data_IF_673561964898
#
_entry.id   IF_673561964898
#
_cell.length_a   1.000
_cell.length_b   1.000
_cell.length_c   1.000
_cell.angle_alpha   90.00
_cell.angle_beta   90.00
_cell.angle_gamma   90.00
#
_symmetry.space_group_name_H-M   'P 1'
#
loop_
_entity.id
_entity.type
_entity.pdbx_description
1 polymer ?
#
# COMPACT_ATOMS: atom_id res chain seq x y z
N UNK A 1 13.45 17.68 2.53
CA UNK A 1 13.95 17.67 3.77
C UNK A 1 13.11 17.00 4.65
N UNK A 2 12.11 17.35 4.50
CA UNK A 2 10.58 16.22 5.37
C UNK A 2 10.58 14.67 5.50
N UNK A 3 11.06 14.03 4.73
CA UNK A 3 11.03 12.63 4.26
C UNK A 3 12.54 12.16 5.49
N UNK A 4 13.58 12.38 5.58
CA UNK A 4 14.59 12.51 6.51
C UNK A 4 14.03 11.91 7.62
N UNK A 5 13.28 12.71 8.19
CA UNK A 5 12.51 12.85 9.67
C UNK A 5 11.39 11.85 9.62
N UNK A 6 10.99 12.02 8.70
CA UNK A 6 9.96 10.47 8.38
C UNK A 6 10.53 9.38 8.84
N UNK A 7 11.38 9.01 8.35
CA UNK A 7 12.37 7.85 8.82
C UNK A 7 12.75 7.15 9.78
N UNK A 8 13.62 8.50 9.95
CA UNK A 8 13.89 8.63 11.47
C UNK A 8 12.89 8.05 12.57
N UNK A 9 11.53 9.07 12.80
CA UNK A 9 10.47 8.08 13.66
C UNK A 9 9.85 7.33 13.19
N UNK A 10 9.71 6.51 12.17
CA UNK A 10 9.74 5.28 12.01
C UNK A 10 10.40 4.36 12.39
N UNK A 11 11.86 4.63 11.98
CA UNK A 11 12.95 3.25 12.87
C UNK A 11 12.82 3.66 14.65
N UNK A 12 12.32 4.94 15.03
CA UNK A 12 12.04 4.96 16.38
C UNK A 12 10.86 4.23 16.93
N UNK A 13 9.64 4.30 16.01
CA UNK A 13 8.66 3.50 16.07
C UNK A 13 8.74 2.29 16.34
N UNK A 14 9.46 1.15 15.33
CA UNK A 14 10.16 0.34 15.41
C UNK A 14 11.22 -0.37 16.91
N UNK A 15 11.56 0.31 17.21
CA UNK A 15 12.80 0.34 18.30
C UNK A 15 11.46 0.17 19.58
N UNK A 16 10.74 0.59 20.02
CA UNK A 16 10.07 0.85 20.74
C UNK A 16 9.00 -0.38 20.83
N UNK A 17 8.75 -1.12 20.14
CA UNK A 17 7.97 -2.24 20.12
C UNK A 17 8.80 -3.57 20.51
N UNK A 18 10.12 -3.11 20.55
CA UNK A 18 11.15 -4.52 21.07
C UNK A 18 11.14 -4.59 22.42
N UNK A 19 10.61 -4.11 23.49
CA UNK A 19 11.10 -4.06 25.23
C UNK A 19 9.77 -4.61 25.86
N UNK A 20 8.65 -5.09 24.84
CA UNK A 20 7.19 -5.39 25.77
C UNK A 20 6.67 -6.41 25.73
N UNK A 21 7.78 -7.66 25.73
CA UNK A 21 7.52 -8.99 26.37
C UNK A 21 7.17 -9.47 27.55
N UNK A 22 6.57 -9.00 28.67
CA UNK A 22 5.77 -9.52 28.96
C UNK A 22 5.20 -11.20 29.12
N UNK A 23 5.81 -12.01 29.87
CA UNK A 23 5.12 -13.78 29.44
C UNK A 23 3.79 -14.06 29.42
N UNK A 24 2.77 -13.31 29.39
CA UNK A 24 1.30 -13.66 29.95
C UNK A 24 0.12 -12.75 29.34
N UNK A 25 0.51 -12.60 28.02
CA UNK A 25 -0.42 -11.83 27.16
C UNK A 25 -1.15 -13.10 26.07
N UNK A 26 -2.35 -12.97 26.19
CA UNK A 26 -3.54 -13.65 25.06
C UNK A 26 -2.87 -13.38 23.67
N UNK A 27 -2.41 -12.49 23.55
CA UNK A 27 -1.98 -11.37 22.48
C UNK A 27 -0.45 -11.83 21.59
N UNK A 28 -0.16 -12.45 20.50
CA UNK A 28 0.94 -12.70 19.87
C UNK A 28 0.98 -11.36 18.89
N UNK A 29 2.53 -11.18 18.78
CA UNK A 29 2.97 -10.74 17.45
C UNK A 29 2.87 -11.57 16.38
N UNK A 30 2.50 -10.84 15.36
CA UNK A 30 3.27 -11.27 13.64
C UNK A 30 3.75 -10.34 12.85
N UNK A 31 4.30 -10.94 12.63
CA UNK A 31 5.03 -9.98 10.81
C UNK A 31 4.45 -10.83 9.84
N UNK A 32 3.71 -10.35 8.61
CA UNK A 32 3.41 -10.80 7.37
C UNK A 32 3.87 -9.98 6.22
N UNK A 33 4.55 -10.86 5.43
CA UNK A 33 5.49 -10.53 4.56
C UNK A 33 4.97 -10.82 3.25
N UNK A 34 4.16 -10.24 2.12
CA UNK A 34 3.53 -10.41 0.97
C UNK A 34 4.18 -9.95 -0.62
N UNK A 35 4.15 -10.81 -1.23
CA UNK A 35 4.35 -10.49 -2.89
C UNK A 35 3.33 -10.41 -3.29
N UNK A 36 2.70 -9.53 -3.87
CA UNK A 36 1.32 -9.69 -5.12
C UNK A 36 1.54 -9.29 -6.36
N UNK A 37 0.56 -10.00 -7.11
CA UNK A 37 0.41 -9.68 -8.43
C UNK A 37 -1.08 -9.29 -8.36
N UNK A 38 -0.63 -7.78 -9.19
CA UNK A 38 -2.01 -6.85 -8.98
C UNK A 38 -2.32 -6.37 -10.65
N UNK A 39 -3.62 -7.33 -11.04
CA UNK A 39 -4.33 -7.14 -12.32
C UNK A 39 -5.30 -6.18 -12.08
N UNK A 40 -5.16 -4.90 -13.11
CA UNK A 40 -6.33 -4.27 -13.37
C UNK A 40 -6.64 -3.95 -14.60
N UNK A 41 -7.15 -2.90 -15.32
CA UNK A 41 -7.72 -2.60 -16.58
C UNK A 41 -6.54 -2.30 -17.66
N UNK A 42 -5.55 -1.94 -16.98
CA UNK A 42 -4.55 -0.98 -17.74
C UNK A 42 -3.36 -2.49 -17.74
N UNK A 43 -2.95 -3.22 -17.27
CA UNK A 43 -1.81 -3.70 -17.00
C UNK A 43 -1.89 -5.30 -15.51
N UNK A 44 -0.82 -5.71 -16.12
CA UNK A 44 -0.72 -6.61 -14.68
C UNK A 44 1.07 -6.06 -14.57
N UNK A 45 0.60 -5.84 -12.77
CA UNK A 45 2.02 -5.48 -12.12
C UNK A 45 2.04 -6.37 -10.67
N UNK A 46 3.09 -5.67 -9.83
CA UNK A 46 3.85 -6.64 -8.91
C UNK A 46 4.04 -5.39 -7.44
N UNK A 47 3.47 -6.05 -6.69
CA UNK A 47 3.38 -5.31 -5.11
C UNK A 47 4.26 -6.02 -4.61
N UNK A 48 4.53 -5.17 -3.16
CA UNK A 48 5.32 -5.80 -2.01
C UNK A 48 4.54 -5.18 -0.89
N UNK A 49 4.36 -5.75 0.37
CA UNK A 49 3.64 -5.50 1.38
C UNK A 49 4.16 -5.97 2.36
N UNK A 50 4.25 -5.48 3.96
CA UNK A 50 4.92 -6.29 4.83
C UNK A 50 3.57 -5.44 6.28
N UNK A 51 3.26 -6.11 6.63
CA UNK A 51 2.09 -6.06 8.00
C UNK A 51 3.00 -6.36 9.46
N UNK A 52 2.30 -5.41 10.28
CA UNK A 52 2.60 -5.58 11.51
C UNK A 52 2.33 -5.87 12.83
N UNK A 53 1.46 -6.32 13.43
CA UNK A 53 0.48 -6.24 14.44
C UNK A 53 0.04 -7.56 15.20
N UNK A 54 -0.86 -7.67 15.89
CA UNK A 54 -1.54 -8.28 17.01
C UNK A 54 -2.58 -9.57 16.99
N UNK A 55 -2.23 -10.59 17.22
CA UNK A 55 -3.40 -11.67 16.65
C UNK A 55 -3.88 -12.25 18.85
N UNK A 56 -5.08 -12.41 18.39
CA UNK A 56 -5.85 -12.70 19.73
C UNK A 56 -6.95 -13.71 19.27
N UNK A 57 -6.94 -14.76 19.47
CA UNK A 57 -7.28 -15.89 18.92
C UNK A 57 -7.22 -15.94 17.67
N UNK A 58 -8.83 -15.87 16.99
CA UNK A 58 -9.19 -15.97 15.62
C UNK A 58 -8.87 -14.34 14.78
N UNK A 59 -8.92 -13.45 15.73
CA UNK A 59 -8.86 -12.05 15.29
C UNK A 59 -7.30 -11.05 15.30
N UNK A 60 -6.86 -10.81 14.03
CA UNK A 60 -5.37 -10.42 14.08
C UNK A 60 -5.90 -8.38 13.19
N UNK A 61 -4.79 -7.95 14.00
CA UNK A 61 -5.46 -6.65 13.65
C UNK A 61 -3.86 -5.81 13.70
N UNK A 62 -3.34 -5.67 12.79
CA UNK A 62 -1.88 -4.27 12.39
C UNK A 62 -1.58 -3.60 11.68
N UNK A 63 -0.45 -2.84 11.34
CA UNK A 63 -0.35 -1.91 10.22
C UNK A 63 0.33 -2.83 9.16
N UNK A 64 0.23 -2.44 7.55
CA UNK A 64 0.81 -2.19 6.91
C UNK A 64 1.10 -1.55 6.00
N UNK A 65 2.85 -0.94 5.37
CA UNK A 65 3.23 -0.78 4.23
C UNK A 65 3.16 -1.71 3.42
N UNK A 66 3.50 -0.51 1.97
CA UNK A 66 3.73 -1.74 0.79
C UNK A 66 4.09 -0.50 -0.53
N UNK A 67 4.51 -1.17 -1.83
CA UNK A 67 4.97 -0.35 -2.55
C UNK A 67 3.92 -1.67 -3.94
N UNK A 68 3.63 -0.43 -4.46
CA UNK A 68 2.82 -1.01 -5.52
C UNK A 68 2.93 -0.16 -6.83
N UNK A 69 3.24 -0.90 -7.61
CA UNK A 69 3.97 -0.35 -9.16
C UNK A 69 2.75 -0.46 -10.21
N UNK A 70 1.95 -0.97 -9.69
CA UNK A 70 0.54 -0.57 -10.73
C UNK A 70 0.63 0.93 -11.37
N UNK A 71 0.49 1.20 -12.32
CA UNK A 71 0.70 2.42 -13.56
C UNK A 71 1.79 3.67 -13.22
N UNK A 72 1.44 4.18 -11.44
CA UNK A 72 2.16 4.80 -11.24
C UNK A 72 2.75 4.13 -9.76
N UNK A 73 4.15 4.13 -9.48
CA UNK A 73 4.64 3.49 -8.44
C UNK A 73 3.89 4.83 -7.23
N UNK A 74 3.52 4.16 -6.12
CA UNK A 74 2.92 4.61 -4.58
C UNK A 74 3.57 3.72 -3.35
N UNK A 75 3.07 4.18 -2.67
CA UNK A 75 3.95 3.45 -1.04
C UNK A 75 2.26 3.89 -0.61
N UNK A 76 1.82 2.59 -0.30
CA UNK A 76 0.25 2.57 0.45
C UNK A 76 0.45 1.97 2.09
N UNK A 77 0.24 3.41 3.15
CA UNK A 77 0.05 2.88 4.26
C UNK A 77 -1.34 2.50 4.76
N UNK A 78 -1.77 1.57 5.47
CA UNK A 78 -2.81 1.10 5.77
C UNK A 78 -2.98 0.14 7.14
N UNK A 79 -4.00 0.31 7.90
CA UNK A 79 -4.54 -0.81 8.64
C UNK A 79 -4.94 -1.93 8.21
N UNK A 80 -4.40 -3.19 8.87
CA UNK A 80 -4.95 -4.40 8.44
C UNK A 80 -5.82 -5.28 9.56
N UNK A 81 -7.13 -5.93 9.25
CA UNK A 81 -7.95 -6.42 9.83
C UNK A 81 -7.98 -7.95 9.47
N UNK A 82 -8.09 -8.58 9.97
CA UNK A 82 -7.61 -10.88 9.95
C UNK A 82 -8.66 -11.11 10.87
N UNK A 83 -9.65 -11.69 10.13
CA UNK A 83 -10.77 -12.91 10.52
C UNK A 83 -10.15 -14.49 9.74
N UNK A 84 -9.74 -15.24 11.10
CA UNK A 84 -9.54 -16.62 10.57
C UNK A 84 -10.24 -17.55 11.20
N UNK A 85 -10.58 -18.66 10.30
CA UNK A 85 -11.75 -19.65 10.42
C UNK A 85 -11.33 -21.15 10.66
N UNK A 86 -12.08 -21.42 11.17
CA UNK A 86 -10.87 -23.20 11.51
C UNK A 86 -10.29 -23.42 12.78
N UNK A 87 -10.30 -24.35 12.93
CA UNK A 87 -9.82 -25.10 14.63
C UNK A 87 -8.23 -25.27 14.61
N UNK A 88 -8.07 -25.95 13.17
CA UNK A 88 -6.44 -26.37 12.70
C UNK A 88 -5.57 -25.70 12.61
N UNK A 89 -4.40 -26.05 12.28
CA UNK A 89 -3.27 -25.28 11.91
C UNK A 89 -3.57 -24.01 10.59
N UNK A 90 -3.89 -25.20 9.40
CA UNK A 90 -4.68 -24.30 8.02
C UNK A 90 -5.90 -23.89 8.40
N UNK A 91 -5.89 -22.59 8.20
CA UNK A 91 -6.99 -21.92 8.62
C UNK A 91 -7.01 -20.92 7.31
N UNK A 92 -8.58 -20.62 6.92
CA UNK A 92 -9.25 -20.24 6.05
C UNK A 92 -9.41 -18.33 6.73
N UNK A 93 -9.03 -17.25 5.83
CA UNK A 93 -9.27 -16.05 6.70
C UNK A 93 -9.77 -15.54 5.45
N UNK A 94 -10.44 -14.33 6.14
CA UNK A 94 -10.81 -12.65 5.43
C UNK A 94 -10.46 -11.41 6.19
N UNK A 95 -9.64 -10.96 5.06
CA UNK A 95 -8.83 -9.53 5.46
C UNK A 95 -9.17 -8.50 4.48
N UNK A 96 -9.44 -7.36 5.75
CA UNK A 96 -9.83 -6.07 5.56
C UNK A 96 -8.66 -4.94 5.21
N UNK A 97 -7.90 -4.21 4.22
CA UNK A 97 -6.95 -3.23 4.52
C UNK A 97 -7.60 -2.38 4.32
N UNK A 98 -7.12 -1.05 4.58
CA UNK A 98 -7.23 0.16 4.76
C UNK A 98 -6.57 1.33 5.05
N UNK A 99 -6.63 2.55 4.21
CA UNK A 99 -5.47 3.94 4.45
C UNK A 99 -5.51 4.95 3.23
N UNK A 100 -4.06 5.05 3.54
CA UNK A 100 -3.63 5.95 2.78
C UNK A 100 -2.42 6.16 1.63
N UNK A 101 -2.59 6.06 0.56
CA UNK A 101 -1.71 5.74 -0.62
C UNK A 101 -0.77 7.50 -1.01
N UNK A 102 0.17 6.85 -0.61
CA UNK A 102 1.50 8.56 -1.11
C UNK A 102 1.95 7.92 -2.44
N UNK A 103 1.94 8.95 -2.98
CA UNK A 103 2.61 9.19 -4.50
C UNK A 103 4.02 8.74 -4.36
N UNK A 104 5.13 8.33 -5.05
CA UNK A 104 6.10 7.85 -5.40
C UNK A 104 6.52 8.23 -6.56
N UNK A 105 6.05 9.00 -7.36
CA UNK A 105 6.46 9.53 -8.62
C UNK A 105 7.56 10.39 -8.51
N UNK A 106 8.69 10.31 -9.47
CA UNK A 106 9.76 10.96 -10.19
C UNK A 106 9.36 12.57 -10.13
N UNK A 107 9.50 13.12 -9.95
CA UNK A 107 9.53 14.80 -9.85
C UNK A 107 9.38 15.55 -11.66
N UNK A 108 9.90 15.57 -11.96
CA UNK A 108 10.20 15.76 -13.40
C UNK A 108 9.43 14.81 -14.15
N UNK A 109 8.62 13.78 -13.42
CA UNK A 109 7.78 12.90 -14.18
C UNK A 109 6.31 13.80 -15.23
N UNK A 110 6.50 14.29 -16.58
CA UNK A 110 5.49 15.02 -17.15
C UNK A 110 5.29 14.12 -18.85
N UNK A 111 4.11 14.32 -18.35
CA UNK A 111 3.23 13.16 -19.59
C UNK A 111 2.02 13.99 -20.18
N UNK A 112 2.11 15.44 -20.31
CA UNK A 112 0.79 16.53 -20.65
C UNK A 112 1.77 16.79 -21.72
N UNK A 113 0.70 17.43 -22.69
CA UNK A 113 1.33 18.26 -23.47
C UNK A 113 2.34 19.16 -23.34
N UNK A 114 3.13 19.43 -23.92
CA UNK A 114 4.68 20.22 -24.02
C UNK A 114 4.61 20.98 -25.18
N UNK A 115 4.52 22.41 -24.38
CA UNK A 115 4.88 23.51 -25.28
C UNK A 115 6.47 24.14 -24.63
N UNK A 116 7.47 24.25 -25.81
CA UNK A 116 8.39 24.72 -25.64
C UNK A 116 8.43 25.97 -26.88
N UNK A 117 8.59 26.71 -25.56
CA UNK A 117 9.24 28.70 -25.97
C UNK A 117 9.56 29.03 -25.05
N UNK A 118 10.36 29.56 -25.47
CA UNK A 118 11.28 30.48 -24.00
C UNK A 118 9.77 31.40 -23.28
N UNK A 119 10.47 30.76 -21.47
CA UNK A 119 9.36 30.89 -20.27
C UNK A 119 8.70 30.05 -20.46
N UNK A 120 8.17 29.27 -20.90
CA UNK A 120 7.38 28.35 -20.91
C UNK A 120 7.59 26.76 -19.75
N UNK A 121 6.96 27.03 -18.36
CA UNK A 121 7.24 26.12 -17.45
C UNK A 121 5.94 25.18 -17.80
N UNK A 122 6.06 23.64 -17.80
CA UNK A 122 5.25 22.90 -17.58
C UNK A 122 5.33 22.20 -16.58
N UNK A 123 4.44 21.70 -15.66
CA UNK A 123 4.62 21.46 -14.20
C UNK A 123 3.33 19.73 -14.49
N UNK A 124 4.02 18.50 -13.47
CA UNK A 124 3.04 17.59 -12.96
C UNK A 124 3.45 17.50 -11.74
N UNK A 125 2.18 17.12 -10.84
CA UNK A 125 2.16 17.10 -9.59
C UNK A 125 1.23 15.80 -9.42
N UNK A 126 1.54 14.84 -8.63
CA UNK A 126 0.40 14.04 -7.98
C UNK A 126 0.74 14.18 -6.50
N UNK A 127 -0.78 13.57 -6.26
CA UNK A 127 -1.13 13.90 -4.72
C UNK A 127 -1.74 12.68 -4.19
N UNK A 128 -1.61 12.81 -2.55
CA UNK A 128 -1.88 11.37 -2.17
C UNK A 128 -3.54 10.54 -2.34
N UNK A 129 -3.89 9.69 -2.26
CA UNK A 129 -5.28 9.01 -2.30
C UNK A 129 -5.49 8.06 -1.01
N UNK A 130 -6.69 7.33 -1.69
CA UNK A 130 -7.17 6.47 -0.51
C UNK A 130 -6.58 5.04 -1.16
N UNK A 131 -6.35 3.99 0.10
CA UNK A 131 -5.87 2.73 -0.31
C UNK A 131 -6.95 1.66 0.28
N UNK A 132 -7.57 1.13 0.14
CA UNK A 132 -8.41 0.01 0.60
C UNK A 132 -7.75 -1.39 -0.38
N UNK A 133 -8.25 -2.72 0.52
CA UNK A 133 -8.11 -4.13 -0.26
C UNK A 133 -8.67 -4.93 1.21
N UNK A 134 -9.72 -6.03 -0.08
CA UNK A 134 -10.58 -6.74 0.53
C UNK A 134 -10.66 -7.89 0.10
N UNK A 135 -10.28 -9.14 0.89
CA UNK A 135 -10.40 -10.30 0.26
C UNK A 135 -10.49 -11.55 1.72
N UNK A 136 -10.04 -12.61 0.79
CA UNK A 136 -9.91 -13.82 0.96
C UNK A 136 -8.66 -14.68 1.33
N UNK A 137 -8.16 -15.57 1.85
CA UNK A 137 -6.69 -16.16 2.38
C UNK A 137 -7.27 -17.56 2.81
N UNK A 138 -5.80 -18.06 2.48
CA UNK A 138 -5.85 -20.00 3.06
C UNK A 138 -4.34 -19.31 3.52
N UNK A 139 -3.99 -19.91 4.58
CA UNK A 139 -2.68 -20.01 5.61
C UNK A 139 -2.27 -21.70 5.76
N UNK A 140 -1.46 -21.91 5.56
CA UNK A 140 -0.76 -23.47 5.73
C UNK A 140 -0.31 -23.38 6.88
N UNK A 141 -0.76 -23.27 8.33
CA UNK A 141 0.36 -23.00 9.50
C UNK A 141 1.32 -24.34 9.46
N UNK A 142 1.95 -23.72 10.19
CA UNK A 142 3.80 -24.16 10.92
C UNK A 142 3.51 -24.47 12.31
N UNK A 143 4.45 -25.47 12.78
CA UNK A 143 4.55 -26.22 13.98
C UNK A 143 4.42 -24.95 15.05
N UNK A 144 5.60 -23.87 14.30
CA UNK A 144 6.08 -22.85 15.41
C UNK A 144 5.32 -21.42 15.10
N UNK A 145 4.38 -21.74 14.79
CA UNK A 145 3.15 -20.73 14.45
C UNK A 145 2.62 -20.02 13.74
N UNK A 146 3.95 -19.61 12.61
CA UNK A 146 4.25 -19.30 11.54
C UNK A 146 3.33 -19.64 10.18
N UNK A 147 3.56 -19.65 9.04
CA UNK A 147 3.06 -20.41 7.81
C UNK A 147 2.86 -19.47 6.38
N UNK A 148 2.68 -20.44 5.64
CA UNK A 148 2.72 -19.50 4.47
C UNK A 148 1.41 -19.13 4.11
N UNK A 149 0.98 -18.04 3.45
CA UNK A 149 -0.18 -17.34 3.23
C UNK A 149 -0.52 -17.06 1.87
N UNK A 150 -1.59 -17.54 0.98
CA UNK A 150 -1.99 -17.06 -0.01
C UNK A 150 -3.66 -16.43 0.12
N UNK A 151 -3.85 -15.16 -0.88
CA UNK A 151 -4.91 -14.68 -0.76
C UNK A 151 -5.01 -14.05 -2.32
N UNK A 152 -6.39 -13.74 -2.30
CA UNK A 152 -7.26 -13.18 -3.25
C UNK A 152 -8.01 -12.25 -2.78
N UNK A 153 -8.27 -10.73 -3.53
CA UNK A 153 -8.95 -9.71 -3.04
C UNK A 153 -9.01 -8.47 -3.96
N UNK A 154 -9.99 -7.64 -3.74
CA UNK A 154 -10.01 -6.47 -4.45
C UNK A 154 -9.69 -5.59 -3.63
N UNK A 155 -8.21 -4.85 -4.93
CA UNK A 155 -8.13 -4.04 -4.26
C UNK A 155 -8.65 -2.05 -4.71
N UNK A 156 -8.72 -1.23 -4.50
CA UNK A 156 -8.83 0.14 -4.48
C UNK A 156 -7.67 1.01 -4.32
N UNK A 157 -7.49 1.71 -5.18
CA UNK A 157 -6.32 2.89 -5.28
C UNK A 157 -6.95 3.47 -5.82
N UNK A 158 -6.78 4.92 -5.33
CA UNK A 158 -6.76 6.55 -6.05
C UNK A 158 -5.52 7.32 -6.10
N UNK A 159 -5.32 8.16 -6.63
CA UNK A 159 -4.66 9.48 -6.78
C UNK A 159 -5.04 10.47 -7.75
N UNK A 160 -4.71 11.40 -7.10
CA UNK A 160 -4.76 13.18 -8.26
C UNK A 160 -3.55 13.91 -8.60
N UNK A 161 -3.91 13.92 -10.05
CA UNK A 161 -3.04 14.45 -10.57
C UNK A 161 -3.28 15.47 -11.24
N UNK A 162 -2.34 16.50 -11.14
CA UNK A 162 -2.33 18.22 -11.65
C UNK A 162 -1.44 18.34 -12.30
N UNK A 163 -2.00 19.19 -13.95
CA UNK A 163 -1.11 19.20 -14.69
C UNK A 163 -1.08 20.76 -15.25
N UNK A 164 0.19 21.27 -15.03
CA UNK A 164 0.10 23.02 -15.44
C UNK A 164 0.89 23.20 -16.65
N UNK A 165 0.31 23.64 -17.37
CA UNK A 165 0.91 24.26 -18.73
C UNK A 165 0.64 25.72 -19.08
N UNK A 166 1.24 26.21 -19.68
CA UNK A 166 1.05 27.92 -20.43
C UNK A 166 -0.33 27.50 -21.89
N UNK A 167 -1.14 28.54 -21.72
CA UNK A 167 -2.11 28.33 -22.52
C UNK A 167 -0.88 29.83 -24.16
N UNK A 168 -0.90 28.80 -25.40
CA UNK A 168 -0.03 29.40 -26.47
C UNK A 168 -0.66 30.94 -26.89
N UNK A 169 -1.88 31.05 -26.52
CA UNK A 169 -2.81 32.62 -27.24
C UNK A 169 -3.01 33.32 -26.01
N UNK A 170 -2.96 33.00 -24.99
CA UNK A 170 -3.49 34.32 -23.88
C UNK A 170 -1.93 33.91 -22.94
N UNK A 171 -1.01 33.25 -22.60
CA UNK A 171 0.21 33.57 -21.60
C UNK A 171 -0.39 33.01 -20.30
N UNK A 172 -1.83 32.67 -20.30
CA UNK A 172 -2.17 31.90 -19.08
C UNK A 172 -1.94 30.55 -18.56
N UNK A 173 -1.58 30.28 -17.20
CA UNK A 173 -1.70 29.09 -17.11
C UNK A 173 -2.78 27.88 -17.19
N UNK A 174 -2.65 27.84 -17.80
CA UNK A 174 -4.07 26.22 -17.77
C UNK A 174 -3.40 25.03 -16.42
N UNK A 175 -4.69 24.99 -15.80
CA UNK A 175 -4.55 23.68 -15.10
C UNK A 175 -5.27 22.60 -14.71
N UNK A 176 -5.17 21.35 -15.32
CA UNK A 176 -5.73 20.70 -15.70
C UNK A 176 -6.00 19.41 -14.08
N UNK A 177 -6.85 18.94 -13.56
CA UNK A 177 -6.43 18.29 -12.62
C UNK A 177 -7.47 16.85 -13.15
N UNK A 178 -6.70 15.48 -12.93
CA UNK A 178 -7.00 14.29 -13.21
C UNK A 178 -7.06 13.60 -12.13
N UNK A 179 -8.35 12.87 -12.05
CA UNK A 179 -8.66 12.05 -10.68
C UNK A 179 -8.30 10.47 -11.49
N UNK A 180 -7.44 10.17 -10.49
CA UNK A 180 -6.96 8.09 -11.12
C UNK A 180 -7.93 7.29 -10.34
N UNK A 181 -8.93 6.48 -10.97
CA UNK A 181 -9.43 5.41 -9.52
C UNK A 181 -9.47 4.24 -10.05
N UNK A 182 -8.61 3.61 -9.75
CA UNK A 182 -8.18 2.28 -10.29
C UNK A 182 -8.72 0.83 -8.99
N UNK A 183 -9.55 -0.09 -9.94
CA UNK A 183 -10.85 -1.34 -9.12
C UNK A 183 -9.25 -2.77 -9.67
N UNK A 184 -8.83 -3.59 -8.82
CA UNK A 184 -7.68 -4.17 -9.06
C UNK A 184 -7.82 -5.54 -8.30
N UNK A 185 -8.14 -6.66 -9.20
CA UNK A 185 -7.92 -8.15 -8.47
C UNK A 185 -6.23 -8.29 -8.15
N UNK A 186 -6.54 -8.75 -6.80
CA UNK A 186 -5.17 -8.86 -6.51
C UNK A 186 -4.20 -10.43 -6.04
N UNK A 187 -3.79 -10.72 -6.14
CA UNK A 187 -3.00 -11.97 -5.67
C UNK A 187 -2.09 -12.25 -4.79
N UNK A 188 -1.66 -12.65 -4.01
CA UNK A 188 -0.69 -12.15 -3.20
C UNK A 188 -0.42 -13.52 -1.89
N UNK A 189 0.78 -13.43 -2.24
CA UNK A 189 1.77 -14.74 -1.75
C UNK A 189 3.13 -14.50 -0.47
N UNK A 190 2.62 -14.89 0.44
CA UNK A 190 3.30 -14.67 1.67
C UNK A 190 3.69 -15.58 2.95
N UNK A 191 4.40 -14.81 3.55
CA UNK A 191 4.70 -15.86 4.77
C UNK A 191 4.21 -15.01 6.35
N UNK A 192 3.87 -15.89 7.13
CA UNK A 192 3.49 -15.40 8.28
C UNK A 192 4.64 -15.87 9.71
N UNK A 193 5.53 -14.75 10.39
CA UNK A 193 6.06 -15.42 11.29
C UNK A 193 5.56 -14.72 12.42
#
# INVERSE_FOLDING_TARGET
>A
MKIKYFFLVLLMAVTLVSFGQKKNTTYKFHSINNISLINGDNEVSAGLQSINGFQKGNLFAGVGIGLDYYLYRTVPLFADFRYQFGKTKNKFFAYADGGVNFDWVEEDYYDGPIFIWEGSSNSSEFHDGAYTDLGLGYMVGTKKGGGFVLSIGHSYKSLKKTISYPDWRTQETITDIYHYKFNRIVLKVGWKF
#
